data_IF_619478901426
#
_entry.id   IF_619478901426
#
_cell.length_a   1.000
_cell.length_b   1.000
_cell.length_c   1.000
_cell.angle_alpha   90.00
_cell.angle_beta   90.00
_cell.angle_gamma   90.00
#
_symmetry.space_group_name_H-M   'P 1'
#
loop_
_entity.id
_entity.type
_entity.pdbx_description
1 polymer ?
#
# COMPACT_ATOMS: atom_id res chain seq x y z
N UNK A 1 48.05 -4.13 -9.36
CA UNK A 1 47.44 -2.52 -9.32
C UNK A 1 45.79 -2.18 -9.08
N UNK A 2 45.73 -2.98 -8.36
CA UNK A 2 43.74 -2.57 -8.19
C UNK A 2 43.68 -0.92 -8.29
N UNK A 3 42.62 -0.71 -9.37
CA UNK A 3 42.27 0.72 -9.53
C UNK A 3 41.10 0.81 -9.03
N UNK A 4 41.44 1.68 -7.78
CA UNK A 4 40.36 1.96 -6.38
C UNK A 4 39.39 2.89 -7.73
N UNK A 5 38.77 3.26 -8.35
CA UNK A 5 38.01 3.81 -9.24
C UNK A 5 36.93 4.08 -8.11
N UNK A 6 37.14 5.64 -7.46
CA UNK A 6 36.11 6.20 -7.15
C UNK A 6 34.88 5.65 -6.99
N UNK A 7 34.32 4.87 -5.72
CA UNK A 7 33.02 4.40 -5.68
C UNK A 7 32.28 5.93 -4.68
N UNK A 8 31.70 6.80 -5.76
CA UNK A 8 30.94 7.56 -5.59
C UNK A 8 29.52 6.96 -5.42
N UNK A 9 29.25 7.34 -4.09
CA UNK A 9 27.72 6.34 -4.01
C UNK A 9 27.09 7.49 -4.63
N UNK A 10 26.14 6.90 -5.27
CA UNK A 10 24.92 7.62 -5.54
C UNK A 10 23.81 8.52 -4.56
N UNK A 11 23.66 9.54 -3.78
CA UNK A 11 23.05 9.75 -2.92
C UNK A 11 21.40 9.93 -4.00
N UNK A 12 20.37 9.41 -2.58
CA UNK A 12 19.21 10.20 -3.06
C UNK A 12 18.33 11.52 -2.70
N UNK A 13 17.38 11.66 -2.84
CA UNK A 13 16.69 12.99 -2.97
C UNK A 13 16.71 12.97 -1.01
N UNK A 14 15.89 11.61 -0.87
CA UNK A 14 15.46 11.80 0.85
C UNK A 14 16.27 10.53 1.74
N UNK A 15 16.51 10.38 2.78
CA UNK A 15 16.61 9.48 3.49
C UNK A 15 15.41 8.69 3.65
N UNK A 16 15.04 7.22 3.54
CA UNK A 16 14.12 6.20 3.68
C UNK A 16 14.38 4.68 4.46
N UNK A 17 13.45 4.50 5.35
CA UNK A 17 13.99 3.71 6.47
C UNK A 17 12.69 2.19 5.55
N UNK A 18 13.09 1.14 5.79
CA UNK A 18 12.05 -0.06 5.59
C UNK A 18 11.93 -0.40 7.18
N UNK A 19 10.87 -0.81 7.14
CA UNK A 19 9.95 -1.24 8.22
C UNK A 19 9.00 -2.74 7.91
N UNK A 20 8.75 -3.77 8.71
CA UNK A 20 8.84 -4.68 8.66
C UNK A 20 7.56 -4.95 9.76
N UNK A 21 6.26 -6.11 9.17
CA UNK A 21 5.23 -5.94 10.43
C UNK A 21 5.08 -7.05 10.15
N UNK A 22 4.72 -8.16 11.05
CA UNK A 22 4.10 -9.61 10.68
C UNK A 22 2.52 -9.84 11.97
N UNK A 23 1.94 -9.82 11.18
CA UNK A 23 1.04 -10.14 11.76
C UNK A 23 0.66 -11.36 13.22
N UNK A 24 1.17 -10.78 14.11
CA UNK A 24 0.54 -11.37 15.22
C UNK A 24 -0.29 -10.61 15.76
N UNK A 25 -2.07 -11.29 15.82
CA UNK A 25 -2.91 -10.90 15.92
C UNK A 25 -3.44 -9.75 15.89
N UNK A 26 -4.95 -9.33 16.29
CA UNK A 26 -5.58 -8.34 15.51
C UNK A 26 -5.81 -7.04 15.61
N UNK A 27 -4.97 -6.97 16.85
CA UNK A 27 -4.94 -5.43 17.92
C UNK A 27 -4.02 -4.37 17.39
N UNK A 28 -4.61 -3.21 17.56
CA UNK A 28 -3.53 -2.26 17.52
C UNK A 28 -2.12 -2.00 18.57
N UNK A 29 -1.84 -2.77 19.48
CA UNK A 29 -1.22 -2.46 20.43
C UNK A 29 -0.11 -3.70 19.72
N UNK A 30 -0.71 -5.02 19.33
CA UNK A 30 -0.05 -5.56 18.40
C UNK A 30 0.85 -5.80 17.34
N UNK A 31 0.60 -4.87 16.60
CA UNK A 31 1.17 -3.71 15.50
C UNK A 31 2.05 -2.58 15.63
N UNK A 32 2.13 -1.98 16.52
CA UNK A 32 2.61 -1.66 17.76
C UNK A 32 4.05 -1.69 17.52
N UNK A 33 4.09 -3.19 18.51
CA UNK A 33 4.82 -4.06 18.99
C UNK A 33 5.41 -4.83 18.33
N UNK A 34 5.01 -5.56 16.98
CA UNK A 34 5.46 -5.63 15.96
C UNK A 34 5.94 -5.29 14.67
N UNK A 35 5.77 -3.68 15.06
CA UNK A 35 6.89 -3.06 14.04
C UNK A 35 8.64 -3.02 13.96
N UNK A 36 8.72 -3.43 13.52
CA UNK A 36 10.54 -4.16 13.33
C UNK A 36 10.92 -3.41 12.31
N UNK A 37 11.76 -2.23 12.46
CA UNK A 37 12.86 -1.73 11.62
C UNK A 37 14.31 -2.12 11.12
N UNK A 38 13.79 -2.09 9.82
CA UNK A 38 15.21 -3.37 8.63
C UNK A 38 16.30 -2.54 8.22
N UNK A 39 16.21 -1.46 8.66
CA UNK A 39 17.29 -0.10 8.58
C UNK A 39 17.02 1.04 7.44
N UNK A 40 17.61 1.62 7.11
CA UNK A 40 17.67 3.12 6.48
C UNK A 40 18.39 3.06 5.41
N UNK A 41 18.48 3.63 4.08
CA UNK A 41 19.42 3.94 3.10
C UNK A 41 19.14 5.36 2.22
N UNK A 42 20.21 6.52 2.36
CA UNK A 42 20.35 7.18 2.28
C UNK A 42 21.06 7.42 0.56
N UNK A 43 21.76 6.36 0.15
CA UNK A 43 22.43 6.09 -1.08
C UNK A 43 21.33 5.02 -2.15
N UNK A 44 21.60 4.75 -3.90
CA UNK A 44 21.24 3.98 -4.33
C UNK A 44 21.87 2.42 -3.71
N UNK A 45 23.02 2.79 -3.38
CA UNK A 45 23.49 1.28 -2.91
C UNK A 45 23.28 0.98 -2.09
N UNK A 46 23.07 0.86 -0.86
CA UNK A 46 22.24 1.42 0.31
C UNK A 46 20.55 0.56 0.20
N UNK A 47 20.03 0.84 -0.85
CA UNK A 47 19.04 0.77 -1.31
C UNK A 47 19.11 -0.31 -1.40
N UNK A 48 19.71 -0.88 -2.88
CA UNK A 48 19.76 -2.15 -3.19
C UNK A 48 20.57 -3.05 -2.18
N UNK A 49 21.45 -2.54 -1.18
CA UNK A 49 22.07 -3.78 -0.42
C UNK A 49 20.87 -4.25 0.66
N UNK A 50 20.19 -3.28 1.29
CA UNK A 50 18.79 -3.24 1.92
C UNK A 50 17.58 -3.87 1.01
N UNK A 51 17.12 -4.05 0.00
CA UNK A 51 16.01 -4.56 -0.94
C UNK A 51 16.92 -5.87 -1.24
N UNK A 52 17.80 -6.09 -1.84
CA UNK A 52 18.60 -7.48 -2.28
C UNK A 52 18.20 -8.46 -0.54
N UNK A 53 18.45 -7.65 0.54
CA UNK A 53 18.50 -8.81 1.51
C UNK A 53 17.26 -9.04 2.30
N UNK A 54 15.92 -8.61 1.50
CA UNK A 54 14.82 -8.84 1.99
C UNK A 54 14.11 -10.31 1.32
N UNK A 55 13.34 -11.20 1.65
CA UNK A 55 13.00 -12.35 1.11
C UNK A 55 11.97 -11.39 -0.07
N UNK A 56 11.68 -12.05 -1.05
CA UNK A 56 10.73 -12.03 -2.10
C UNK A 56 9.28 -11.98 -1.83
N UNK A 57 8.77 -10.24 -2.24
CA UNK A 57 7.24 -10.40 -1.30
C UNK A 57 5.87 -10.97 -1.90
N UNK A 58 5.79 -11.73 -1.26
CA UNK A 58 4.59 -12.86 -1.14
C UNK A 58 4.85 -14.21 -1.29
N UNK A 59 6.60 -14.08 -0.43
CA UNK A 59 6.90 -15.84 -0.25
C UNK A 59 6.58 -15.96 0.87
N UNK A 60 6.38 -15.39 1.59
CA UNK A 60 5.88 -15.44 3.24
C UNK A 60 4.17 -15.61 3.32
N UNK A 61 4.46 -15.90 4.95
CA UNK A 61 2.87 -15.74 5.40
C UNK A 61 2.20 -13.98 5.28
N UNK A 62 1.30 -13.80 5.94
CA UNK A 62 0.62 -12.27 6.25
C UNK A 62 1.84 -11.34 6.54
N UNK A 63 2.45 -10.60 5.88
CA UNK A 63 3.51 -9.91 5.87
C UNK A 63 2.99 -8.18 5.46
N UNK A 64 3.60 -7.49 6.28
CA UNK A 64 3.43 -5.93 5.87
C UNK A 64 5.04 -5.46 5.71
N UNK A 65 5.24 -4.60 4.72
CA UNK A 65 6.51 -3.65 4.70
C UNK A 65 6.43 -2.50 4.34
N UNK A 66 6.86 -1.99 4.90
CA UNK A 66 6.20 -0.24 4.43
C UNK A 66 7.77 0.31 4.66
N UNK A 67 7.95 1.38 3.78
CA UNK A 67 9.37 2.14 3.09
C UNK A 67 8.92 3.61 3.01
N UNK A 68 9.25 4.60 4.24
CA UNK A 68 9.11 5.87 4.44
C UNK A 68 10.03 6.56 4.71
N UNK A 69 10.37 7.68 4.54
CA UNK A 69 10.59 8.63 4.96
C UNK A 69 11.71 8.43 6.12
N UNK A 70 12.71 9.02 5.80
CA UNK A 70 13.18 8.56 7.54
C UNK A 70 12.93 10.11 8.95
N UNK A 71 12.78 9.46 9.90
CA UNK A 71 11.95 10.34 10.75
C UNK A 71 10.31 10.24 10.63
N UNK A 72 10.49 9.60 9.69
CA UNK A 72 7.89 9.41 9.37
C UNK A 72 8.23 7.49 9.91
N UNK A 73 7.12 7.10 10.90
CA UNK A 73 7.35 5.95 10.74
C UNK A 73 5.29 5.60 10.10
N UNK A 74 5.75 4.41 9.77
CA UNK A 74 4.55 4.10 9.22
C UNK A 74 2.82 4.07 9.81
N UNK A 75 2.86 4.64 10.94
CA UNK A 75 1.82 4.83 11.78
C UNK A 75 0.80 6.04 11.65
N UNK A 76 -0.56 5.89 11.79
CA UNK A 76 -1.38 6.79 11.40
C UNK A 76 -1.22 7.92 12.72
N UNK A 77 -0.68 7.47 13.32
CA UNK A 77 -0.27 8.85 14.57
C UNK A 77 0.67 9.41 14.43
N UNK A 78 1.67 9.15 13.64
CA UNK A 78 2.99 10.16 13.08
C UNK A 78 2.41 11.56 12.59
N UNK A 79 3.13 12.49 13.23
CA UNK A 79 2.47 13.73 12.92
C UNK A 79 2.48 14.40 11.09
N UNK A 80 3.47 13.12 10.48
CA UNK A 80 3.23 13.74 9.27
C UNK A 80 2.36 12.72 8.58
N UNK A 81 1.44 11.79 9.04
CA UNK A 81 0.42 11.23 8.55
C UNK A 81 -0.95 11.49 9.28
N UNK A 82 -0.84 12.20 10.26
CA UNK A 82 -2.09 12.38 10.84
C UNK A 82 -2.96 13.21 10.01
N UNK A 83 -2.86 14.01 9.81
CA UNK A 83 -3.96 14.73 8.52
C UNK A 83 -3.74 14.50 7.43
N UNK A 84 -3.06 13.43 6.99
CA UNK A 84 -3.44 12.88 5.53
C UNK A 84 -3.83 11.99 5.60
N UNK A 85 -3.51 10.85 3.93
CA UNK A 85 -4.35 10.08 3.83
C UNK A 85 -3.17 8.89 2.55
N UNK A 86 -4.54 8.06 1.81
CA UNK A 86 -3.25 7.19 1.70
C UNK A 86 -3.88 6.39 0.03
N UNK A 87 -3.97 6.38 -0.95
CA UNK A 87 -4.08 5.99 -2.09
C UNK A 87 -3.63 4.57 -2.20
N UNK A 88 -4.70 3.66 -2.09
CA UNK A 88 -4.73 1.69 -1.70
C UNK A 88 -4.81 1.62 -3.51
N UNK A 89 -4.51 0.73 -3.66
CA UNK A 89 -4.68 -0.26 -4.97
C UNK A 89 -4.69 -2.20 -4.50
N UNK A 90 -5.96 -2.20 -4.61
CA UNK A 90 -6.32 -3.49 -4.14
C UNK A 90 -5.75 -4.57 -5.16
N UNK A 91 -5.06 -5.95 -4.86
CA UNK A 91 -4.75 -6.82 -6.07
C UNK A 91 -5.44 -8.04 -5.64
N UNK A 92 -5.39 -8.76 -6.14
CA UNK A 92 -5.92 -10.16 -6.01
C UNK A 92 -4.32 -10.80 -5.54
N UNK A 93 -4.51 -12.12 -6.22
CA UNK A 93 -3.51 -13.37 -5.93
C UNK A 93 -2.65 -12.93 -7.34
N UNK A 94 -1.32 -12.21 -7.27
CA UNK A 94 -0.76 -11.54 -8.38
C UNK A 94 0.51 -11.70 -8.37
N UNK A 95 1.25 -12.41 -9.02
CA UNK A 95 2.51 -12.94 -9.62
C UNK A 95 3.29 -11.60 -9.97
N UNK A 96 2.89 -10.91 -10.58
CA UNK A 96 3.16 -9.22 -10.40
C UNK A 96 3.47 -8.58 -9.56
N UNK A 97 3.16 -9.37 -8.03
CA UNK A 97 3.27 -8.32 -7.03
C UNK A 97 4.81 -8.13 -6.81
N UNK A 98 5.63 -8.67 -6.90
CA UNK A 98 7.15 -8.44 -6.90
C UNK A 98 7.27 -7.08 -7.48
N UNK A 99 7.25 -7.10 -8.79
CA UNK A 99 7.23 -6.47 -10.08
C UNK A 99 6.63 -5.03 -9.54
N UNK A 100 5.31 -5.13 -8.97
CA UNK A 100 4.89 -3.64 -8.84
C UNK A 100 5.08 -2.69 -7.34
N UNK A 101 5.57 -3.66 -6.31
CA UNK A 101 6.20 -3.37 -5.17
C UNK A 101 7.69 -3.25 -5.29
N UNK A 102 8.46 -3.46 -6.07
CA UNK A 102 9.80 -3.11 -6.74
C UNK A 102 9.70 -1.64 -7.31
N UNK A 103 8.69 -1.78 -8.59
CA UNK A 103 8.61 -0.27 -9.64
C UNK A 103 8.16 0.86 -8.27
N UNK A 104 7.24 0.80 -7.63
CA UNK A 104 6.72 1.61 -6.76
C UNK A 104 7.75 1.80 -5.81
N UNK A 105 8.49 1.13 -5.11
CA UNK A 105 10.09 1.71 -3.95
C UNK A 105 11.12 2.64 -5.37
N UNK A 106 11.04 1.96 -6.36
CA UNK A 106 12.47 2.74 -7.65
C UNK A 106 11.51 4.41 -7.81
N UNK A 107 10.54 4.08 -8.10
CA UNK A 107 9.60 5.71 -8.36
C UNK A 107 9.66 6.22 -6.89
N UNK A 108 9.74 6.12 -5.95
CA UNK A 108 9.61 6.74 -4.25
C UNK A 108 10.98 7.26 -4.34
N UNK A 109 12.22 6.30 -4.00
CA UNK A 109 13.29 6.91 -4.21
C UNK A 109 13.69 7.89 -5.38
N UNK A 110 13.74 7.78 -6.67
CA UNK A 110 13.59 8.50 -7.81
C UNK A 110 13.06 9.31 -7.89
N UNK A 111 11.70 9.65 -6.85
CA UNK A 111 10.96 11.49 -6.55
C UNK A 111 9.89 11.38 -8.10
N UNK A 112 9.98 10.52 -8.33
CA UNK A 112 9.05 10.27 -9.74
C UNK A 112 8.03 10.53 -9.74
N UNK A 113 7.27 10.62 -8.66
CA UNK A 113 5.62 11.39 -8.41
C UNK A 113 5.68 12.71 -8.93
N UNK A 114 6.55 13.59 -8.88
CA UNK A 114 6.45 15.18 -8.94
C UNK A 114 5.85 15.72 -7.88
N UNK A 115 5.35 15.60 -7.09
CA UNK A 115 4.16 15.98 -6.27
C UNK A 115 5.23 16.44 -4.67
N UNK A 116 6.76 16.91 -4.51
CA UNK A 116 7.08 17.97 -3.87
C UNK A 116 7.40 17.18 -3.05
N UNK A 117 6.79 17.39 -1.43
CA UNK A 117 6.99 16.87 -0.21
C UNK A 117 6.19 15.76 0.30
N UNK A 118 5.04 15.60 -0.33
CA UNK A 118 3.95 15.44 0.12
C UNK A 118 3.98 14.03 0.15
N UNK A 119 5.00 13.19 -0.45
CA UNK A 119 5.09 11.65 -0.18
C UNK A 119 5.67 11.47 0.95
N UNK A 120 4.88 10.39 1.94
CA UNK A 120 5.22 10.62 3.30
C UNK A 120 6.64 9.07 3.47
N UNK A 121 5.88 8.15 2.43
CA UNK A 121 5.92 6.33 2.33
C UNK A 121 4.83 6.09 1.24
N UNK A 122 5.34 4.60 1.18
CA UNK A 122 4.39 3.51 0.31
C UNK A 122 4.72 2.41 1.50
N UNK A 123 3.64 1.57 1.32
CA UNK A 123 3.72 -0.17 1.89
C UNK A 123 3.08 -0.87 1.12
N UNK A 124 3.39 -2.29 1.21
CA UNK A 124 2.44 -3.21 0.90
C UNK A 124 1.99 -4.40 1.96
N UNK A 125 0.80 -4.70 1.56
CA UNK A 125 0.10 -5.75 2.85
C UNK A 125 0.12 -6.94 2.14
N UNK A 126 0.09 -7.94 2.51
CA UNK A 126 -0.02 -9.11 2.07
C UNK A 126 -0.45 -10.09 2.64
N UNK A 127 -1.94 -10.73 2.36
CA UNK A 127 -2.83 -10.93 3.66
C UNK A 127 -3.00 -12.46 2.16
N UNK A 128 -3.15 -13.30 2.84
CA UNK A 128 -4.25 -14.66 2.23
C UNK A 128 -5.11 -14.57 1.01
N UNK A 129 -6.00 -13.41 1.54
CA UNK A 129 -7.50 -12.91 0.55
C UNK A 129 -7.26 -12.12 -0.18
N UNK A 130 -6.04 -11.19 0.08
CA UNK A 130 -5.39 -10.13 -0.95
C UNK A 130 -4.43 -9.65 -0.96
N UNK A 131 -3.88 -8.82 -1.76
CA UNK A 131 -2.76 -8.12 -1.25
C UNK A 131 -3.16 -6.40 -1.51
N UNK A 132 -2.31 -5.44 -0.97
CA UNK A 132 -2.68 -3.93 -1.10
C UNK A 132 -1.84 -3.44 -1.47
N UNK A 133 -1.36 -2.35 -2.03
CA UNK A 133 -0.24 -1.42 -1.86
C UNK A 133 -0.67 0.14 -1.59
N UNK A 134 0.39 0.73 -0.68
CA UNK A 134 -0.74 1.67 -0.19
C UNK A 134 0.55 2.82 -0.71
N UNK A 135 0.08 4.35 -1.14
CA UNK A 135 1.10 5.31 -1.12
C UNK A 135 0.75 6.18 -0.13
N UNK A 136 1.13 6.68 0.67
CA UNK A 136 1.20 7.57 2.18
C UNK A 136 1.22 9.12 1.63
N UNK A 137 0.63 9.87 1.95
CA UNK A 137 0.56 11.25 1.66
C UNK A 137 0.05 12.11 2.80
N UNK A 138 0.86 13.23 3.25
CA UNK A 138 1.10 14.37 4.31
C UNK A 138 -0.27 15.39 4.35
N UNK A 139 -1.07 15.38 3.54
CA UNK A 139 -2.00 15.99 3.26
C UNK A 139 -3.25 15.53 2.84
N UNK A 140 -4.22 15.75 3.54
CA UNK A 140 -5.76 14.61 2.85
C UNK A 140 -6.58 15.89 2.15
N UNK A 141 -6.97 14.95 1.17
CA UNK A 141 -8.27 15.92 0.05
C UNK A 141 -7.41 17.04 -0.68
N UNK A 142 -6.01 16.59 -1.17
CA UNK A 142 -5.92 17.42 -2.17
C UNK A 142 -5.33 16.49 -3.77
N UNK A 143 -6.98 16.66 -4.44
CA UNK A 143 -7.32 15.59 -5.59
C UNK A 143 -6.02 16.34 -6.71
N UNK A 144 -5.09 17.23 -6.53
CA UNK A 144 -4.21 17.14 -7.90
C UNK A 144 -3.21 16.23 -7.30
N UNK A 145 -2.48 16.30 -6.13
CA UNK A 145 -1.45 15.31 -5.96
C UNK A 145 -2.61 14.08 -5.88
N UNK A 146 -3.56 13.86 -5.05
CA UNK A 146 -4.00 12.41 -5.71
C UNK A 146 -3.57 11.80 -6.82
N UNK A 147 -4.25 12.57 -7.91
CA UNK A 147 -4.38 12.51 -9.63
C UNK A 147 -3.05 12.31 -10.21
N UNK A 148 -2.38 12.80 -9.67
CA UNK A 148 -0.90 12.90 -10.29
C UNK A 148 -0.05 11.43 -9.65
N UNK A 149 -0.14 11.31 -8.59
CA UNK A 149 0.17 10.06 -7.92
C UNK A 149 -0.65 8.95 -9.08
N UNK A 150 -1.62 8.61 -9.16
CA UNK A 150 -2.46 8.12 -9.79
C UNK A 150 -1.72 7.52 -11.02
N UNK A 151 -2.25 8.71 -12.02
CA UNK A 151 -1.52 8.86 -13.35
C UNK A 151 -0.14 8.52 -13.26
N UNK A 152 1.05 9.03 -12.41
CA UNK A 152 2.57 7.86 -12.14
C UNK A 152 2.29 6.62 -12.17
N UNK A 153 1.18 6.39 -11.21
CA UNK A 153 1.35 4.56 -10.90
C UNK A 153 0.90 4.24 -12.31
N UNK A 154 -0.08 4.55 -12.86
CA UNK A 154 -0.91 4.11 -14.29
C UNK A 154 0.20 4.27 -15.19
N UNK A 155 1.28 4.82 -15.27
CA UNK A 155 2.69 4.70 -15.99
C UNK A 155 3.39 4.06 -15.97
N UNK A 156 4.08 3.93 -14.97
CA UNK A 156 5.04 3.24 -14.58
C UNK A 156 4.50 1.80 -14.59
N UNK A 157 3.78 1.46 -13.86
CA UNK A 157 2.99 -0.08 -13.68
C UNK A 157 2.40 -0.47 -15.44
N UNK A 158 2.59 0.27 -16.55
CA UNK A 158 1.84 -0.04 -17.93
C UNK A 158 0.19 -0.81 -17.24
N UNK A 159 -0.41 0.36 -16.39
CA UNK A 159 -1.51 -0.65 -15.79
C UNK A 159 -2.62 -0.47 -16.68
N UNK A 160 -3.91 -1.19 -16.49
CA UNK A 160 -4.93 -1.27 -17.68
C UNK A 160 -5.97 -0.17 -17.46
N UNK A 161 -6.36 0.73 -17.62
CA UNK A 161 -7.84 1.81 -17.53
C UNK A 161 -7.98 1.39 -16.88
N UNK A 162 -8.92 0.17 -16.48
CA UNK A 162 -10.14 -0.41 -15.27
C UNK A 162 -9.42 -0.48 -13.86
N UNK A 163 -7.99 -0.42 -13.68
CA UNK A 163 -7.14 -0.02 -12.65
C UNK A 163 -8.11 0.99 -11.27
N UNK A 164 -8.72 0.44 -9.82
CA UNK A 164 -9.41 1.25 -9.09
C UNK A 164 -8.22 1.14 -8.20
N UNK A 165 -8.05 2.90 -8.01
CA UNK A 165 -7.31 3.56 -7.12
C UNK A 165 -8.50 4.20 -5.90
N UNK A 166 -8.60 3.84 -4.45
CA UNK A 166 -8.93 4.21 -3.74
C UNK A 166 -8.15 5.39 -2.12
N UNK A 167 -8.81 6.38 -2.59
CA UNK A 167 -8.37 7.15 -1.22
C UNK A 167 -8.76 7.17 -0.12
N UNK A 168 -8.24 6.64 0.58
CA UNK A 168 -9.12 6.69 2.14
C UNK A 168 -8.39 7.78 3.33
N UNK A 169 -8.75 8.64 3.72
CA UNK A 169 -8.12 9.54 5.16
C UNK A 169 -7.93 8.37 5.99
N UNK A 170 -6.73 9.02 6.86
CA UNK A 170 -6.09 8.64 7.95
C UNK A 170 -7.39 9.31 9.02
N UNK A 171 -7.54 8.41 9.90
CA UNK A 171 -8.35 9.03 10.75
C UNK A 171 -7.40 10.01 11.61
N UNK A 172 -8.74 11.30 11.92
CA UNK A 172 -7.63 11.91 12.81
C UNK A 172 -7.88 11.17 14.06
N UNK A 173 -6.46 11.95 14.90
CA UNK A 173 -7.05 10.63 16.14
C UNK A 173 -8.18 11.49 17.12
N UNK A 174 -8.74 10.84 17.65
CA UNK A 174 -9.93 11.31 18.23
C UNK A 174 -9.21 12.64 19.28
N UNK A 175 -9.44 13.50 19.17
CA UNK A 175 -9.13 14.38 20.26
C UNK A 175 -9.26 14.01 21.38
N UNK A 176 -7.88 13.77 22.76
CA UNK A 176 -8.11 13.36 23.87
C UNK A 176 -9.38 14.13 24.67
N UNK A 177 -10.02 15.43 23.98
CA UNK A 177 -11.50 16.06 24.79
C UNK A 177 -12.33 15.70 23.91
N UNK A 178 -12.26 14.83 23.13
CA UNK A 178 -13.67 14.22 22.53
C UNK A 178 -14.34 12.69 22.90
N UNK A 179 -14.89 12.91 24.35
CA UNK A 179 -15.95 11.69 24.49
C UNK A 179 -17.06 11.64 24.31
N UNK A 180 -17.53 10.58 23.40
CA UNK A 180 -19.22 10.40 23.13
C UNK A 180 -19.39 10.06 24.30
N UNK A 181 -20.91 11.11 24.42
CA UNK A 181 -22.13 10.81 25.37
C UNK A 181 -22.94 9.36 25.42
N UNK A 182 -22.62 8.75 26.15
CA UNK A 182 -22.76 7.77 26.43
C UNK A 182 -25.14 7.90 26.55
N UNK A 183 -25.59 7.82 25.54
CA UNK A 183 -26.99 7.27 26.10
C UNK A 183 -27.26 6.33 26.35
N UNK A 184 -27.71 5.82 27.54
CA UNK A 184 -28.28 4.21 28.52
C UNK A 184 -28.93 3.69 27.34
N UNK A 185 -28.97 2.28 26.89
CA UNK A 185 -29.43 1.09 26.48
C UNK A 185 -31.17 1.35 26.46
N UNK A 186 -31.38 0.63 25.89
CA UNK A 186 -32.95 0.03 25.88
C UNK A 186 -32.49 -0.92 24.97
N UNK A 187 -33.35 -1.79 25.53
CA UNK A 187 -33.84 -2.98 24.98
C UNK A 187 -35.05 -3.61 24.24
N UNK A 188 -34.68 -4.74 23.82
CA UNK A 188 -36.00 -5.39 22.78
C UNK A 188 -35.24 -5.29 20.92
N UNK A 189 -35.16 -6.65 20.59
CA UNK A 189 -36.13 -7.47 20.46
C UNK A 189 -36.15 -8.08 18.82
N UNK A 190 -35.56 -9.75 18.92
CA UNK A 190 -35.26 -10.54 17.92
C UNK A 190 -36.98 -11.12 16.96
N UNK A 191 -36.97 -10.97 15.77
CA UNK A 191 -37.38 -12.36 15.39
C UNK A 191 -37.13 -12.20 13.76
N UNK A 192 -36.30 -12.81 12.97
CA UNK A 192 -36.88 -13.94 11.77
C UNK A 192 -36.80 -13.81 10.53
N UNK A 193 -35.92 -14.50 9.42
CA UNK A 193 -35.97 -14.30 8.41
C UNK A 193 -37.72 -15.40 7.05
N UNK A 194 -37.70 -14.75 6.22
CA UNK A 194 -37.95 -16.35 4.96
C UNK A 194 -37.07 -16.05 3.55
N UNK A 195 -37.09 -16.64 3.23
CA UNK A 195 -36.74 -17.48 1.58
C UNK A 195 -36.81 -17.17 0.60
N UNK A 196 -36.50 -17.93 -0.40
CA UNK A 196 -35.82 -17.99 -1.82
C UNK A 196 -36.80 -17.45 -2.67
N UNK A 197 -36.16 -16.80 -4.02
CA UNK A 197 -36.77 -16.83 -5.38
C UNK A 197 -35.70 -16.85 -6.45
N UNK A 198 -35.75 -17.58 -7.33
CA UNK A 198 -34.75 -17.65 -8.44
C UNK A 198 -34.43 -17.10 -9.65
N UNK A 199 -33.47 -17.32 -10.49
CA UNK A 199 -33.05 -16.26 -11.93
C UNK A 199 -34.03 -16.78 -13.16
N UNK A 200 -33.96 -16.05 -14.46
CA UNK A 200 -33.45 -16.68 -15.54
C UNK A 200 -32.19 -16.04 -16.07
N UNK A 201 -31.79 -16.57 -17.06
CA UNK A 201 -30.59 -16.74 -17.98
C UNK A 201 -30.68 -15.49 -19.17
N UNK A 202 -29.35 -15.10 -20.12
CA UNK A 202 -29.50 -15.31 -21.25
C UNK A 202 -27.42 -14.88 -21.44
N UNK A 203 -27.14 -16.09 -22.07
CA UNK A 203 -26.05 -16.15 -23.58
C UNK A 203 -25.27 -15.36 -23.99
N UNK A 204 -24.45 -15.81 -24.83
CA UNK A 204 -23.18 -15.60 -24.84
C UNK A 204 -22.65 -14.86 -26.77
N UNK A 205 -21.43 -14.47 -26.61
CA UNK A 205 -20.76 -14.35 -27.59
C UNK A 205 -19.37 -14.10 -27.44
N UNK A 206 -18.41 -15.33 -27.78
CA UNK A 206 -17.38 -15.85 -28.05
C UNK A 206 -16.58 -14.41 -28.75
N UNK A 207 -15.10 -13.92 -28.20
CA UNK A 207 -14.01 -13.57 -29.21
C UNK A 207 -12.99 -14.39 -28.47
N UNK A 208 -11.97 -15.05 -28.95
CA UNK A 208 -10.51 -15.06 -28.55
C UNK A 208 -9.15 -14.62 -29.90
N UNK A 209 -8.05 -14.74 -29.33
CA UNK A 209 -7.41 -14.15 -28.44
C UNK A 209 -6.11 -13.09 -28.96
N UNK A 210 -5.90 -12.41 -27.75
CA UNK A 210 -4.65 -11.25 -28.11
C UNK A 210 -4.05 -11.44 -26.79
N UNK A 211 -3.16 -12.27 -26.35
CA UNK A 211 -2.35 -12.58 -24.97
C UNK A 211 -1.65 -11.43 -25.37
N UNK A 212 -2.33 -10.72 -23.58
CA UNK A 212 -1.97 -9.80 -22.51
C UNK A 212 -1.85 -10.58 -21.24
N UNK A 213 -0.64 -10.55 -21.15
CA UNK A 213 0.57 -10.47 -19.97
C UNK A 213 -0.44 -10.80 -18.31
N UNK A 214 -1.46 -9.20 -18.50
CA UNK A 214 -2.10 -8.68 -17.32
C UNK A 214 -3.80 -9.44 -17.57
N UNK A 215 -3.90 -10.43 -18.01
CA UNK A 215 -5.50 -11.19 -17.58
C UNK A 215 -5.86 -11.78 -17.03
N UNK A 216 -4.73 -12.26 -15.69
CA UNK A 216 -4.92 -12.88 -14.47
C UNK A 216 -5.10 -12.50 -13.68
N UNK A 217 -5.35 -11.22 -13.46
CA UNK A 217 -5.57 -10.32 -12.29
C UNK A 217 -6.55 -9.99 -12.18
N UNK A 218 -7.89 -10.67 -12.44
CA UNK A 218 -8.93 -10.09 -12.64
C UNK A 218 -9.77 -11.16 -12.75
N UNK A 219 -10.19 -12.20 -12.17
CA UNK A 219 -11.28 -13.44 -12.23
C UNK A 219 -11.61 -13.02 -10.55
N UNK A 220 -13.23 -12.13 -10.91
CA UNK A 220 -14.04 -12.27 -10.12
C UNK A 220 -15.06 -13.09 -10.08
N UNK A 221 -15.73 -13.91 -9.37
CA UNK A 221 -16.75 -14.67 -9.47
C UNK A 221 -17.97 -14.49 -10.32
N UNK A 222 -18.73 -15.83 -10.30
CA UNK A 222 -20.07 -15.98 -10.80
C UNK A 222 -20.80 -15.64 -9.88
#
# INVERSE_FOLDING_TARGET
MDNVEDRRDHPLWNEYRFWRTMEYGSNKEEYEHGLQSLGSCKTVEEFWKLYCSLPVIGTEGTTNYSFFRNGIEPLWEDPANANGGRITVSLGESQLLPYLWETLLLTTIGEQFNVGKEICGVSVTVKKDGTTLCVWTRTAGNMKVTNQIESVLKTVWNAPYNIRFFYKRNHIAPDPASKPDRKPAASEGKPAAPERAAVPERSAAKKKPVANRFAFLFDDDE
#
